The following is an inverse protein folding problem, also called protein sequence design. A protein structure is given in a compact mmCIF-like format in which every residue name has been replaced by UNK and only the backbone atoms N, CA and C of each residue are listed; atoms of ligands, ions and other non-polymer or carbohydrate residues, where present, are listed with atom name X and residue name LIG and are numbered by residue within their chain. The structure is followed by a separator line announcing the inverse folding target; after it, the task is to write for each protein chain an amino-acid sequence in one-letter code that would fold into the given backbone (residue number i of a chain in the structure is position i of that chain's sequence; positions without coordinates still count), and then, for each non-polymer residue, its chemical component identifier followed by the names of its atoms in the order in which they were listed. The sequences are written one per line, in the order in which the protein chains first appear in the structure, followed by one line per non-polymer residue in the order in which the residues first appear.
data_IF_472239305134
#
_entry.id   IF_472239305134
#
_cell.length_a   1.000
_cell.length_b   1.000
_cell.length_c   1.000
_cell.angle_alpha   90.00
_cell.angle_beta   90.00
_cell.angle_gamma   90.00
#
_symmetry.space_group_name_H-M   'P 1'
#
loop_
_entity.id
_entity.type
_entity.pdbx_description
1 polymer ?
#
# COMPACT_ATOMS: atom_id res chain seq x y z
N UNK A 1 8.47 -18.41 20.57
CA UNK A 1 7.02 -18.32 20.16
C UNK A 1 6.58 -18.36 19.31
N UNK A 2 5.20 -19.20 18.61
CA UNK A 2 4.95 -18.87 17.67
C UNK A 2 3.79 -17.95 17.50
N UNK A 3 3.65 -17.20 16.13
CA UNK A 3 3.01 -16.25 16.00
C UNK A 3 1.54 -16.38 15.83
N UNK A 4 0.72 -16.94 16.88
CA UNK A 4 -0.79 -17.48 16.74
C UNK A 4 -1.57 -16.47 16.42
N UNK A 5 -1.16 -15.11 16.89
CA UNK A 5 -2.18 -14.03 16.38
C UNK A 5 -1.56 -12.99 15.35
N UNK A 6 -0.94 -13.66 14.36
CA UNK A 6 -0.49 -12.81 13.08
C UNK A 6 -1.42 -13.04 11.93
N UNK A 7 -2.33 -12.30 10.97
CA UNK A 7 -2.84 -12.11 9.90
C UNK A 7 -2.19 -13.72 8.82
N UNK A 8 -3.00 -14.70 8.54
CA UNK A 8 -2.90 -15.45 7.40
C UNK A 8 -2.98 -15.17 5.99
N UNK A 9 -2.37 -14.59 5.04
CA UNK A 9 -2.86 -14.62 4.39
C UNK A 9 -2.88 -16.06 3.16
N UNK A 10 -4.25 -15.55 2.80
CA UNK A 10 -5.05 -17.09 1.94
C UNK A 10 -4.11 -16.70 0.52
N UNK A 11 -3.60 -17.58 -0.08
CA UNK A 11 -2.53 -17.87 -0.84
C UNK A 11 -3.32 -18.35 -2.52
N UNK A 12 -4.71 -18.09 -2.31
CA UNK A 12 -5.89 -17.89 -3.71
C UNK A 12 -5.63 -17.13 -4.12
N UNK A 13 -5.23 -17.27 -5.52
CA UNK A 13 -5.34 -16.46 -6.89
C UNK A 13 -3.98 -14.79 -6.39
N UNK A 14 -2.92 -14.65 -7.51
CA UNK A 14 -2.39 -13.64 -7.73
C UNK A 14 -3.52 -12.72 -8.53
N UNK A 15 -3.49 -11.81 -8.11
CA UNK A 15 -4.35 -10.50 -8.70
C UNK A 15 -3.80 -10.72 -10.14
N UNK A 16 -3.73 -11.36 -10.78
CA UNK A 16 -3.23 -10.99 -12.52
C UNK A 16 -4.28 -10.22 -13.06
N UNK A 17 -4.36 -9.23 -13.43
CA UNK A 17 -5.08 -8.78 -14.76
C UNK A 17 -5.41 -9.76 -15.97
N UNK A 18 -6.86 -9.97 -16.25
CA UNK A 18 -7.17 -11.25 -16.99
C UNK A 18 -6.98 -10.66 -18.24
N UNK A 19 -6.31 -11.59 -19.63
CA UNK A 19 -5.61 -11.17 -21.11
C UNK A 19 -7.27 -10.33 -21.19
N UNK A 20 -8.24 -11.40 -21.11
CA UNK A 20 -9.42 -11.09 -22.00
C UNK A 20 -9.87 -9.48 -21.41
N UNK A 21 -9.73 -8.91 -20.51
CA UNK A 21 -9.70 -7.39 -20.19
C UNK A 21 -9.27 -6.23 -20.27
N UNK A 22 -7.44 -6.82 -21.13
CA UNK A 22 -6.84 -6.04 -21.95
C UNK A 22 -7.37 -5.84 -22.93
N UNK A 23 -7.52 -7.20 -23.98
CA UNK A 23 -7.79 -7.38 -25.06
C UNK A 23 -9.16 -6.83 -25.60
N UNK A 24 -10.46 -6.50 -24.69
CA UNK A 24 -11.60 -6.21 -24.38
C UNK A 24 -10.90 -4.38 -25.05
N UNK A 25 -10.04 -4.16 -24.22
CA UNK A 25 -9.72 -2.66 -24.32
C UNK A 25 -8.87 -2.38 -25.31
N UNK A 26 -8.17 -3.23 -26.15
CA UNK A 26 -7.04 -2.83 -27.10
C UNK A 26 -5.85 -2.17 -26.34
N UNK A 27 -5.55 -2.53 -25.15
CA UNK A 27 -4.41 -1.90 -24.16
C UNK A 27 -3.04 -3.06 -23.78
N UNK A 28 -2.30 -2.87 -24.06
CA UNK A 28 -1.04 -3.17 -23.72
C UNK A 28 -1.25 -3.21 -21.86
N UNK A 29 -0.75 -4.29 -21.44
CA UNK A 29 -0.10 -4.28 -20.16
C UNK A 29 0.71 -3.27 -19.56
N UNK A 30 1.46 -2.41 -20.23
CA UNK A 30 2.53 -1.97 -20.20
C UNK A 30 2.29 -0.61 -20.01
N UNK A 31 1.47 -0.03 -20.82
CA UNK A 31 0.64 0.69 -21.58
C UNK A 31 -0.62 1.36 -20.40
N UNK A 32 -0.70 0.28 -19.76
CA UNK A 32 -1.90 0.42 -18.66
C UNK A 32 -1.78 0.95 -17.30
N UNK A 33 -0.53 0.24 -17.54
CA UNK A 33 0.53 0.99 -16.12
C UNK A 33 1.12 2.73 -16.05
N UNK A 34 1.24 2.92 -17.17
CA UNK A 34 2.08 4.21 -17.73
C UNK A 34 1.52 4.99 -18.08
N UNK A 35 0.27 4.92 -18.39
CA UNK A 35 -0.85 6.45 -18.84
C UNK A 35 -2.29 6.28 -18.06
N UNK A 36 -2.17 7.57 -17.00
CA UNK A 36 -3.21 7.70 -16.01
C UNK A 36 -4.97 7.26 -16.54
N UNK A 37 -5.23 7.65 -17.36
CA UNK A 37 -6.36 7.45 -18.33
C UNK A 37 -6.42 5.86 -18.95
N UNK A 38 -5.51 5.35 -19.12
CA UNK A 38 -5.23 3.96 -19.21
C UNK A 38 -5.66 2.71 -17.88
N UNK A 39 -5.01 3.44 -17.30
CA UNK A 39 -5.04 2.95 -15.72
C UNK A 39 -6.05 2.84 -14.62
N UNK A 40 -6.82 4.28 -15.37
CA UNK A 40 -8.15 4.30 -14.83
C UNK A 40 -9.34 3.77 -16.10
N UNK A 41 -9.21 3.74 -16.72
CA UNK A 41 -9.93 2.47 -18.20
C UNK A 41 -9.86 1.19 -17.37
N UNK A 42 -8.88 0.36 -17.05
CA UNK A 42 -8.69 -0.77 -17.01
C UNK A 42 -8.91 -0.92 -15.67
N UNK A 43 -8.51 -0.18 -14.32
CA UNK A 43 -9.41 -0.25 -12.78
C UNK A 43 -10.91 -0.63 -12.95
N UNK A 44 -11.43 0.33 -14.03
CA UNK A 44 -13.11 0.15 -14.30
C UNK A 44 -13.60 -1.40 -14.66
N UNK A 45 -12.91 -1.20 -15.93
CA UNK A 45 -12.96 -2.53 -16.31
C UNK A 45 -12.64 -4.06 -15.60
N UNK A 46 -11.63 -4.24 -14.82
CA UNK A 46 -11.13 -5.04 -13.72
C UNK A 46 -12.67 -4.52 -12.06
N UNK A 47 -12.85 -3.83 -11.85
CA UNK A 47 -14.17 -3.58 -11.36
C UNK A 47 -15.47 -4.47 -11.92
N UNK A 48 -15.78 -3.46 -12.67
CA UNK A 48 -17.11 -4.61 -14.06
C UNK A 48 -17.06 -5.66 -13.59
N UNK A 49 -15.65 -6.69 -14.33
CA UNK A 49 -14.95 -7.69 -14.54
C UNK A 49 -15.80 -8.55 -13.16
N UNK A 50 -15.23 -7.96 -12.53
CA UNK A 50 -15.23 -9.16 -10.70
C UNK A 50 -16.56 -8.52 -10.28
N UNK A 51 -17.31 -7.99 -10.14
CA UNK A 51 -18.49 -7.26 -9.39
C UNK A 51 -17.87 -6.53 -8.58
N UNK A 52 -17.16 -5.71 -8.58
CA UNK A 52 -16.86 -4.40 -7.32
C UNK A 52 -17.17 -3.51 -6.90
N UNK A 53 -17.63 -3.17 -5.97
CA UNK A 53 -17.56 -1.51 -5.74
C UNK A 53 -17.27 -0.35 -6.22
N UNK A 54 -15.78 -0.54 -6.20
CA UNK A 54 -14.76 0.03 -6.14
C UNK A 54 -13.47 -0.34 -7.32
N UNK A 55 -12.76 0.87 -7.53
CA UNK A 55 -11.74 0.46 -8.53
C UNK A 55 -10.74 0.75 -7.39
N UNK A 56 -9.17 -0.03 -8.02
CA UNK A 56 -8.20 -0.22 -7.11
C UNK A 56 -6.67 -0.20 -8.00
N UNK A 57 -6.22 0.75 -7.73
CA UNK A 57 -4.95 1.01 -8.26
C UNK A 57 -3.69 1.79 -7.49
N UNK A 58 -2.67 1.54 -7.88
CA UNK A 58 -1.53 0.65 -8.86
C UNK A 58 -1.92 -0.73 -8.72
N UNK A 59 -1.73 -1.31 -9.84
CA UNK A 59 -1.94 -2.79 -10.18
C UNK A 59 -0.35 -3.57 -9.44
N UNK A 60 -0.20 -2.97 -8.82
CA UNK A 60 1.39 -3.47 -8.32
C UNK A 60 2.05 -2.61 -6.99
N UNK A 61 3.24 -3.39 -6.65
CA UNK A 61 4.01 -2.36 -5.45
C UNK A 61 5.44 -1.86 -5.69
N UNK A 62 5.52 -1.36 -7.31
CA UNK A 62 6.94 -1.17 -7.30
C UNK A 62 6.89 0.36 -8.54
N UNK A 63 5.45 1.53 -7.98
CA UNK A 63 5.11 2.54 -8.50
C UNK A 63 6.39 3.25 -7.34
N UNK A 64 6.66 3.49 -6.02
CA UNK A 64 7.40 3.78 -5.29
C UNK A 64 9.01 3.90 -5.50
N UNK A 65 9.07 2.65 -5.14
CA UNK A 65 9.94 2.06 -5.70
C UNK A 65 10.74 2.65 -6.96
N UNK A 66 10.09 2.66 -8.33
CA UNK A 66 10.79 3.36 -9.25
C UNK A 66 10.47 4.72 -8.87
N UNK A 67 9.56 5.77 -8.76
CA UNK A 67 9.64 7.12 -8.29
C UNK A 67 11.34 7.13 -7.36
N UNK A 68 12.02 6.16 -6.29
CA UNK A 68 13.08 6.38 -5.71
C UNK A 68 14.44 6.20 -6.63
N UNK A 69 13.99 5.55 -8.01
CA UNK A 69 15.38 5.48 -8.70
C UNK A 69 15.29 4.09 -9.09
N UNK A 70 14.82 3.07 -8.80
CA UNK A 70 14.52 1.66 -9.49
C UNK A 70 14.20 1.75 -10.69
N UNK A 71 14.37 0.96 -11.86
CA UNK A 71 13.81 0.39 -12.98
C UNK A 71 12.65 -0.79 -13.04
N UNK A 72 11.72 -0.86 -13.48
CA UNK A 72 10.50 -2.05 -13.52
C UNK A 72 10.51 -2.73 -14.66
N UNK A 73 10.65 -3.85 -14.52
CA UNK A 73 10.34 -4.71 -15.70
C UNK A 73 8.50 -5.55 -15.72
N UNK A 74 7.79 -4.60 -17.07
CA UNK A 74 6.29 -4.87 -16.85
C UNK A 74 6.12 -6.70 -17.94
N UNK A 75 5.32 -7.31 -17.35
CA UNK A 75 5.28 -8.47 -17.65
C UNK A 75 3.71 -8.57 -17.01
N UNK A 76 2.87 -9.46 -18.28
CA UNK A 76 1.04 -9.39 -17.89
C UNK A 76 1.20 -11.06 -17.48
N UNK A 77 2.18 -11.62 -17.09
CA UNK A 77 1.59 -13.52 -16.57
C UNK A 77 2.60 -13.27 -14.91
N UNK A 78 3.34 -13.02 -14.37
CA UNK A 78 3.82 -12.58 -13.77
C UNK A 78 4.03 -10.93 -12.75
N UNK A 79 3.47 -10.01 -13.77
CA UNK A 79 3.34 -8.93 -12.99
C UNK A 79 4.78 -8.11 -13.33
N UNK A 80 4.00 -6.94 -12.69
CA UNK A 80 5.45 -5.64 -12.41
C UNK A 80 6.40 -6.03 -11.67
N UNK A 81 7.87 -5.95 -11.55
CA UNK A 81 8.39 -6.15 -11.30
C UNK A 81 10.02 -5.36 -11.31
N UNK A 82 10.85 -5.09 -10.03
CA UNK A 82 11.66 -4.65 -10.26
C UNK A 82 12.74 -5.37 -10.96
N UNK A 83 13.32 -4.48 -11.90
CA UNK A 83 14.85 -4.84 -12.28
C UNK A 83 16.14 -4.57 -12.28
N UNK A 84 16.00 -3.10 -11.90
CA UNK A 84 17.46 -2.83 -11.61
C UNK A 84 17.21 -2.12 -10.32
N UNK A 85 17.89 -1.80 -8.92
CA UNK A 85 17.54 -1.29 -7.94
C UNK A 85 18.61 -0.16 -8.04
N UNK A 86 17.51 1.08 -7.65
CA UNK A 86 18.20 2.74 -7.59
C UNK A 86 19.17 2.57 -6.70
N UNK A 87 19.63 1.84 -5.72
CA UNK A 87 20.93 1.66 -4.85
C UNK A 87 21.26 0.45 -4.84
N UNK A 88 23.04 0.34 -5.55
CA UNK A 88 23.74 -0.44 -6.05
C UNK A 88 24.58 -0.46 -4.71
N UNK A 89 25.07 0.39 -3.85
CA UNK A 89 26.02 0.41 -2.93
C UNK A 89 25.49 0.91 -1.96
N UNK A 90 25.78 0.66 0.18
CA UNK A 90 26.00 1.65 1.07
C UNK A 90 25.64 3.51 0.59
N UNK A 91 26.84 3.61 0.39
CA UNK A 91 27.19 5.56 -0.10
C UNK A 91 26.09 6.03 -1.16
N UNK A 92 25.66 5.07 -2.01
CA UNK A 92 24.62 6.20 -2.72
C UNK A 92 23.28 6.25 -2.37
N UNK A 93 23.22 5.91 -0.87
CA UNK A 93 21.88 6.33 0.26
C UNK A 93 22.10 7.97 0.29
N UNK A 94 23.00 8.34 0.41
CA UNK A 94 23.57 10.47 0.61
C UNK A 94 22.94 10.92 -0.68
N UNK A 95 22.33 10.24 -1.71
CA UNK A 95 21.98 10.93 -2.97
C UNK A 95 20.21 10.55 -2.87
N UNK A 96 19.96 9.68 -2.06
CA UNK A 96 18.81 9.90 -2.37
C UNK A 96 17.73 10.67 -2.38
N UNK A 97 17.16 11.13 -3.26
CA UNK A 97 15.69 12.53 -3.18
C UNK A 97 14.40 12.23 -2.73
N UNK A 98 13.29 12.23 -1.99
CA UNK A 98 12.29 11.82 -1.83
C UNK A 98 11.90 11.93 -3.28
N UNK A 99 10.36 11.15 -3.50
CA UNK A 99 9.77 10.90 -4.37
C UNK A 99 9.07 12.05 -5.33
N UNK A 100 8.84 12.48 -6.83
CA UNK A 100 8.44 13.81 -7.32
C UNK A 100 6.97 12.98 -7.89
N UNK A 101 5.78 13.66 -6.91
CA UNK A 101 4.51 13.28 -7.53
C UNK A 101 4.01 13.85 -8.55
N UNK A 102 5.06 14.70 -9.49
CA UNK A 102 4.89 15.19 -10.97
C UNK A 102 5.53 14.56 -11.64
N UNK A 103 6.59 13.24 -11.55
CA UNK A 103 7.20 12.30 -12.80
C UNK A 103 6.96 10.91 -12.03
N UNK A 104 7.33 10.60 -13.75
CA UNK A 104 7.04 9.01 -13.64
C UNK A 104 5.52 8.27 -13.52
N UNK A 105 5.63 7.14 -13.13
CA UNK A 105 4.30 6.29 -13.02
C UNK A 105 3.79 6.60 -11.95
N UNK A 106 4.06 7.16 -11.00
CA UNK A 106 3.25 7.43 -9.64
C UNK A 106 2.98 9.24 -9.89
N UNK A 107 3.44 10.08 -10.98
CA UNK A 107 2.15 10.88 -11.36
C UNK A 107 1.02 10.19 -11.84
N UNK A 108 0.86 9.28 -12.65
CA UNK A 108 -0.02 8.78 -13.66
C UNK A 108 -1.28 7.87 -12.63
N UNK A 109 -0.79 7.11 -11.44
CA UNK A 109 -1.45 6.93 -10.35
C UNK A 109 -2.47 8.19 -10.00
N UNK A 110 -1.74 9.12 -9.71
CA UNK A 110 -2.97 10.28 -9.16
C UNK A 110 -3.54 10.87 -10.18
N UNK A 111 -2.90 10.92 -10.99
CA UNK A 111 -4.12 11.41 -12.83
C UNK A 111 -5.28 10.30 -13.08
N UNK A 112 -5.14 9.11 -12.67
CA UNK A 112 -6.17 7.88 -12.30
C UNK A 112 -6.99 8.47 -11.40
N UNK A 113 -6.41 8.50 -10.27
CA UNK A 113 -7.47 8.42 -9.05
C UNK A 113 -8.60 9.78 -9.53
N UNK A 114 -8.00 10.83 -10.08
CA UNK A 114 -8.48 12.26 -10.37
C UNK A 114 -9.62 11.92 -11.07
N UNK A 115 -8.90 11.28 -12.55
CA UNK A 115 -10.34 10.62 -13.73
C UNK A 115 -11.40 9.64 -12.77
N UNK A 116 -11.30 8.63 -12.22
CA UNK A 116 -12.53 7.82 -11.60
C UNK A 116 -13.07 8.59 -10.54
N UNK A 117 -12.94 9.77 -9.85
CA UNK A 117 -13.26 10.68 -8.88
C UNK A 117 -13.95 11.47 -9.83
N UNK A 118 -14.00 11.79 -10.82
CA UNK A 118 -14.88 12.78 -11.54
C UNK A 118 -15.92 11.91 -12.31
N UNK A 119 -15.68 10.63 -12.68
CA UNK A 119 -16.49 9.54 -13.33
C UNK A 119 -17.53 9.12 -11.92
N UNK A 120 -17.36 9.29 -10.81
CA UNK A 120 -18.39 8.90 -9.36
C UNK A 120 -17.58 7.99 -8.71
N UNK A 121 -16.66 7.23 -9.30
CA UNK A 121 -16.18 5.88 -8.65
C UNK A 121 -15.15 5.79 -7.27
N UNK A 122 -15.89 5.00 -6.76
CA UNK A 122 -14.88 4.03 -5.30
C UNK A 122 -13.54 4.26 -5.63
N UNK A 123 -12.87 5.02 -4.99
CA UNK A 123 -11.23 4.21 -5.32
C UNK A 123 -10.35 4.25 -4.50
N UNK A 124 -9.90 3.36 -3.99
CA UNK A 124 -8.85 2.88 -3.62
C UNK A 124 -7.34 2.72 -3.46
N UNK A 125 -6.65 3.56 -3.19
CA UNK A 125 -4.89 3.76 -4.02
C UNK A 125 -4.52 2.44 -2.81
N UNK A 126 -3.51 1.70 -3.21
CA UNK A 126 -2.95 0.92 -2.70
C UNK A 126 -1.37 1.55 -2.78
N UNK A 127 -0.74 2.03 -1.29
CA UNK A 127 0.43 2.30 -0.89
C UNK A 127 1.26 1.03 -0.02
N UNK A 128 2.62 1.19 -0.56
CA UNK A 128 3.83 0.03 -0.23
C UNK A 128 4.36 0.90 1.15
N UNK A 129 4.87 -0.10 2.23
CA UNK A 129 5.27 0.05 3.51
C UNK A 129 6.46 0.03 3.31
N UNK A 130 7.61 1.04 4.07
CA UNK A 130 8.48 1.38 4.20
C UNK A 130 9.52 -0.02 4.01
N UNK A 131 9.68 -1.02 4.59
CA UNK A 131 10.90 -2.11 4.05
C UNK A 131 10.69 -2.56 2.69
N UNK A 132 9.48 -2.77 2.67
CA UNK A 132 8.90 -3.38 1.02
C UNK A 132 9.91 -2.37 -0.16
N UNK A 133 9.43 -1.09 0.09
CA UNK A 133 10.23 -0.03 -0.78
C UNK A 133 11.33 -0.23 -0.40
N UNK A 134 12.27 0.23 0.45
CA UNK A 134 13.98 -0.46 0.71
C UNK A 134 14.29 -1.69 0.48
N UNK A 135 13.59 -2.48 0.52
CA UNK A 135 13.91 -4.20 -0.22
C UNK A 135 13.63 -4.24 -1.84
N UNK A 136 13.21 -2.83 -2.55
CA UNK A 136 12.70 -2.92 -3.71
C UNK A 136 13.61 -1.83 -4.44
N UNK A 137 14.12 -0.93 -3.50
CA UNK A 137 15.25 0.45 -4.12
C UNK A 137 16.53 -0.46 -3.73
N UNK A 138 17.17 -1.36 -3.22
CA UNK A 138 18.25 -2.09 -2.25
C UNK A 138 17.99 -3.47 -2.63
N UNK A 139 18.67 -4.04 -2.76
CA UNK A 139 18.95 -5.46 -2.81
C UNK A 139 18.67 -5.60 -1.22
N UNK A 140 18.00 -6.87 -1.02
CA UNK A 140 17.45 -7.31 0.19
C UNK A 140 18.82 -7.69 1.55
N UNK A 141 19.58 -8.53 0.91
CA UNK A 141 21.28 -9.12 1.53
C UNK A 141 21.88 -7.30 1.73
N UNK A 142 21.61 -6.09 0.88
CA UNK A 142 22.56 -5.30 1.22
C UNK A 142 21.68 -4.53 2.06
N UNK A 143 20.78 -4.29 1.82
CA UNK A 143 19.72 -3.84 2.98
C UNK A 143 20.15 -4.30 4.70
N UNK A 144 19.96 -5.66 4.87
CA UNK A 144 20.16 -6.07 6.17
C UNK A 144 21.55 -6.01 6.15
N UNK A 145 21.84 -5.59 5.69
CA UNK A 145 23.64 -5.50 5.98
C UNK A 145 23.96 -4.24 6.29
N UNK A 146 23.31 -2.75 5.70
CA UNK A 146 23.51 -1.66 6.09
C UNK A 146 23.21 -1.65 7.43
N UNK A 147 21.62 -2.16 7.84
CA UNK A 147 21.29 -2.19 8.85
C UNK A 147 22.24 -2.51 10.08
N UNK A 148 22.89 -3.65 9.49
CA UNK A 148 23.81 -4.22 10.91
C UNK A 148 25.46 -3.47 10.77
N UNK A 149 25.44 -2.84 9.85
CA UNK A 149 26.89 -2.20 9.89
C UNK A 149 27.07 -0.43 9.77
N UNK A 150 25.81 -0.27 9.61
CA UNK A 150 25.56 1.43 9.73
C UNK A 150 23.97 1.92 9.87
N UNK A 151 23.76 1.23 10.47
CA UNK A 151 22.42 1.42 11.55
C UNK A 151 21.80 3.02 11.11
N UNK A 152 22.58 4.23 11.78
CA UNK A 152 22.10 5.75 10.87
C UNK A 152 21.77 5.80 9.68
N UNK A 153 22.31 5.54 8.49
CA UNK A 153 22.49 5.43 7.36
C UNK A 153 21.30 4.35 6.91
N UNK A 154 21.40 3.27 7.14
CA UNK A 154 19.61 2.24 7.57
C UNK A 154 18.46 3.45 7.65
N UNK A 155 18.57 4.25 9.06
CA UNK A 155 17.30 5.13 9.50
C UNK A 155 17.47 6.11 8.55
N UNK A 156 18.57 6.66 7.82
CA UNK A 156 18.04 8.23 6.86
C UNK A 156 17.65 7.42 5.81
N UNK A 157 18.37 6.50 5.24
CA UNK A 157 17.54 5.73 4.02
C UNK A 157 15.74 5.35 3.98
N UNK A 158 15.26 5.22 5.15
CA UNK A 158 13.77 4.93 5.81
C UNK A 158 12.93 6.29 6.23
N UNK A 159 13.65 7.23 6.64
CA UNK A 159 13.25 8.55 7.16
C UNK A 159 12.93 9.21 5.23
N UNK A 160 13.87 9.24 4.22
CA UNK A 160 13.60 9.85 3.30
C UNK A 160 12.43 8.57 2.45
N UNK A 161 12.06 7.65 2.30
CA UNK A 161 11.11 6.75 2.25
C UNK A 161 9.81 7.12 3.40
N UNK A 162 9.96 6.93 4.62
CA UNK A 162 8.44 7.79 5.13
C UNK A 162 8.21 8.95 4.82
N UNK A 163 8.99 9.68 4.42
CA UNK A 163 8.52 10.96 3.98
C UNK A 163 7.57 11.14 2.57
N UNK A 164 8.43 9.96 1.57
CA UNK A 164 7.62 10.08 0.56
C UNK A 164 6.51 9.19 0.70
N UNK A 165 6.44 8.07 1.24
CA UNK A 165 5.02 7.66 1.64
C UNK A 165 4.03 8.15 2.30
N UNK A 166 4.28 9.39 3.32
CA UNK A 166 3.69 10.35 3.20
C UNK A 166 2.83 11.20 2.24
N UNK A 167 3.74 12.08 1.51
CA UNK A 167 3.55 12.89 0.21
C UNK A 167 2.60 11.80 -0.39
N UNK A 168 2.82 10.85 -1.09
CA UNK A 168 2.31 9.83 -1.86
C UNK A 168 0.79 9.61 -1.41
N UNK A 169 0.55 9.24 0.24
CA UNK A 169 -0.75 9.33 0.88
C UNK A 169 -1.52 10.89 0.51
N UNK A 170 -0.76 11.63 0.73
CA UNK A 170 -1.58 13.09 1.20
C UNK A 170 -1.84 13.54 -0.65
N UNK A 171 -0.98 13.64 -1.81
CA UNK A 171 -1.12 13.38 -3.04
C UNK A 171 -2.40 12.82 -3.34
N UNK A 172 -2.81 11.19 -2.87
CA UNK A 172 -3.94 10.36 -3.41
C UNK A 172 -4.96 10.58 -2.68
N UNK A 173 -5.08 11.39 -1.37
CA UNK A 173 -6.39 12.15 -0.84
C UNK A 173 -6.50 13.40 -1.18
N UNK A 174 -5.77 14.07 -1.52
CA UNK A 174 -5.91 15.58 -2.55
C UNK A 174 -6.66 15.16 -3.42
N UNK A 175 -6.42 14.15 -4.61
CA UNK A 175 -7.31 13.66 -5.92
C UNK A 175 -8.91 12.62 -5.43
N UNK A 176 -8.62 12.92 -4.17
CA UNK A 176 -9.96 12.43 -3.71
C UNK A 176 -10.26 10.45 -3.32
N UNK A 177 -8.96 10.07 -2.91
CA UNK A 177 -9.33 8.55 -3.06
C UNK A 177 -9.91 8.51 -1.47
N UNK A 178 -10.74 7.15 -1.56
CA UNK A 178 -11.61 6.76 -0.61
C UNK A 178 -10.77 6.17 0.53
N UNK A 179 -10.54 5.08 0.26
CA UNK A 179 -9.71 4.14 1.18
C UNK A 179 -7.64 4.58 0.74
N UNK A 180 -7.24 4.39 1.96
CA UNK A 180 -5.78 3.88 1.60
C UNK A 180 -5.27 2.45 1.65
N UNK A 181 -5.50 1.67 0.91
CA UNK A 181 -4.59 0.46 1.46
C UNK A 181 -3.59 0.02 1.99
N UNK A 182 -2.94 0.36 2.93
CA UNK A 182 -1.42 0.01 3.40
C UNK A 182 -0.59 -0.94 3.21
N UNK A 183 -0.17 -1.44 2.48
CA UNK A 183 0.57 -2.82 2.81
C UNK A 183 2.11 -2.44 3.07
N UNK A 184 3.30 -3.14 4.24
CA UNK A 184 4.60 -3.54 3.91
C UNK A 184 4.85 -5.02 4.07
N UNK A 185 4.63 -5.90 2.36
CA UNK A 185 4.78 -7.70 2.42
C UNK A 185 6.16 -7.86 3.35
N UNK A 186 6.94 -7.26 2.56
CA UNK A 186 8.23 -8.07 3.21
C UNK A 186 8.71 -7.08 4.50
N UNK A 187 8.37 -6.05 4.79
CA UNK A 187 8.30 -5.75 6.63
C UNK A 187 7.68 -6.52 7.93
N UNK A 188 6.63 -7.39 7.51
CA UNK A 188 6.10 -7.85 8.81
C UNK A 188 6.60 -8.79 9.82
N UNK A 189 5.79 -8.74 11.13
CA UNK A 189 6.82 -9.04 12.18
C UNK A 189 7.63 -10.48 11.72
N UNK A 190 6.57 -11.77 11.05
CA UNK A 190 6.66 -12.97 10.55
C UNK A 190 8.01 -13.04 9.61
N UNK A 191 8.27 -11.84 9.24
CA UNK A 191 9.34 -11.87 7.50
C UNK A 191 10.77 -11.05 8.23
N UNK A 192 10.40 -10.31 9.17
CA UNK A 192 11.94 -9.35 9.73
C UNK A 192 11.80 -9.70 11.30
N UNK A 193 11.25 -10.18 11.60
CA UNK A 193 11.60 -11.09 13.03
C UNK A 193 11.06 -9.72 13.89
N UNK A 194 10.77 -10.28 15.31
CA UNK A 194 10.21 -9.59 16.38
C UNK A 194 11.08 -8.27 16.73
N UNK A 195 12.26 -8.34 16.93
CA UNK A 195 13.22 -7.43 17.01
C UNK A 195 13.48 -6.65 16.06
N UNK A 196 13.41 -6.80 14.67
CA UNK A 196 13.74 -5.97 13.50
C UNK A 196 12.53 -5.27 13.61
N UNK A 197 11.12 -5.85 13.82
CA UNK A 197 9.68 -5.29 13.23
C UNK A 197 9.93 -4.07 14.37
N UNK A 198 9.98 -3.85 16.18
CA UNK A 198 10.19 -3.68 17.17
C UNK A 198 11.19 -2.23 16.78
N UNK A 199 11.98 -2.41 16.61
CA UNK A 199 13.04 -1.34 16.46
C UNK A 199 12.98 -0.50 14.94
N UNK A 200 12.46 -1.18 13.87
CA UNK A 200 12.80 -0.31 12.79
C UNK A 200 11.36 -0.47 12.14
N UNK A 201 10.82 -1.70 11.62
CA UNK A 201 9.83 -1.92 10.78
C UNK A 201 8.47 -1.43 10.99
N UNK A 202 8.18 -2.08 11.97
CA UNK A 202 6.40 -1.38 12.43
C UNK A 202 6.87 -0.34 13.60
N UNK A 203 8.27 0.64 13.91
CA UNK A 203 8.13 2.15 14.48
C UNK A 203 7.95 2.48 12.99
N UNK A 204 8.43 2.55 12.18
CA UNK A 204 8.66 3.30 10.63
C UNK A 204 7.09 3.53 10.07
N UNK A 205 6.15 2.25 10.02
CA UNK A 205 4.90 2.14 9.34
C UNK A 205 3.76 2.83 11.05
N UNK A 206 4.22 2.57 12.65
CA UNK A 206 3.46 3.57 13.07
C UNK A 206 3.51 5.49 12.82
N UNK A 207 4.96 5.50 12.73
CA UNK A 207 5.37 7.23 12.53
C UNK A 207 4.81 7.62 11.19
N UNK A 208 4.27 7.27 10.02
CA UNK A 208 3.81 7.73 9.13
C UNK A 208 2.41 7.99 9.55
N UNK A 209 2.00 6.72 9.84
CA UNK A 209 -0.06 6.50 10.43
C UNK A 209 0.15 7.54 11.43
N UNK A 210 0.95 8.11 12.46
CA UNK A 210 0.73 8.77 13.17
C UNK A 210 0.72 10.43 12.36
N UNK A 211 1.54 10.80 11.59
CA UNK A 211 1.53 11.93 11.09
C UNK A 211 0.76 12.03 9.70
N UNK A 212 -0.24 11.32 9.51
CA UNK A 212 -1.24 11.77 8.68
C UNK A 212 -2.57 11.40 9.62
N UNK A 213 -2.32 10.89 10.25
CA UNK A 213 -4.07 10.81 10.82
C UNK A 213 -4.90 11.54 11.38
N UNK A 214 -4.39 13.22 11.55
CA UNK A 214 -5.14 14.19 11.03
C UNK A 214 -5.29 14.96 9.95
N UNK A 215 -4.97 14.53 8.74
CA UNK A 215 -4.82 14.82 7.59
C UNK A 215 -5.62 13.88 6.96
N UNK A 216 -5.99 13.11 7.07
CA UNK A 216 -7.48 11.94 6.83
C UNK A 216 -8.46 12.78 5.53
N UNK A 217 -9.19 13.67 6.08
CA UNK A 217 -10.21 14.73 5.59
C UNK A 217 -11.27 12.97 5.45
N UNK A 218 -11.87 13.14 4.52
CA UNK A 218 -13.14 12.02 4.62
C UNK A 218 -12.59 10.57 3.68
N UNK A 219 -11.32 10.58 4.05
CA UNK A 219 -10.53 9.47 3.57
C UNK A 219 -10.57 8.20 4.53
N UNK A 220 -9.95 6.66 4.27
CA UNK A 220 -9.83 5.96 5.65
C UNK A 220 -8.50 5.03 5.40
N UNK A 221 -7.68 5.06 5.84
CA UNK A 221 -6.35 4.04 6.00
C UNK A 221 -7.02 2.44 6.53
N UNK A 222 -6.82 1.55 5.53
CA UNK A 222 -7.32 0.54 6.13
C UNK A 222 -5.52 -0.24 5.62
N UNK A 223 -4.99 -0.24 6.91
CA UNK A 223 -4.19 -1.51 7.35
C UNK A 223 -4.15 -2.84 7.03
N UNK A 224 -3.21 -3.10 5.95
CA UNK A 224 -3.03 -4.91 5.65
C UNK A 224 -3.23 -5.42 7.24
N UNK A 225 -3.87 -6.68 6.89
CA UNK A 225 -4.39 -7.84 8.18
C UNK A 225 -3.16 -8.00 8.68
N UNK A 226 -1.93 -8.57 7.47
CA UNK A 226 -0.59 -8.68 8.49
C UNK A 226 0.27 -7.48 9.31
N UNK A 227 -0.13 -6.45 8.70
CA UNK A 227 0.67 -4.87 8.71
C UNK A 227 -0.09 -5.01 10.46
N UNK A 228 -1.30 -4.43 10.14
CA UNK A 228 -2.29 -3.78 11.44
C UNK A 228 -2.00 -5.29 12.34
N UNK A 229 -1.95 -6.37 12.32
CA UNK A 229 -1.68 -7.80 13.58
C UNK A 229 -0.28 -7.52 13.82
N UNK A 230 0.85 -7.04 13.36
CA UNK A 230 1.72 -7.00 13.63
C UNK A 230 2.27 -5.96 14.31
N UNK A 231 1.53 -4.59 14.17
CA UNK A 231 1.98 -3.61 14.66
C UNK A 231 0.97 -3.67 16.64
N UNK A 232 -0.30 -4.65 16.57
CA UNK A 232 -1.02 -4.74 17.38
C UNK A 232 -0.12 -5.91 18.31
N UNK A 233 0.40 -6.90 18.02
CA UNK A 233 1.50 -7.86 18.31
C UNK A 233 2.89 -7.10 19.32
N UNK A 234 3.25 -5.92 19.23
CA UNK A 234 4.01 -5.26 19.36
C UNK A 234 3.92 -4.02 20.40
N UNK A 235 2.34 -4.12 20.26
CA UNK A 235 1.69 -3.09 21.34
C UNK A 235 1.89 -1.36 20.82
N UNK A 236 2.17 -1.05 19.62
CA UNK A 236 1.73 0.03 18.84
C UNK A 236 0.40 0.29 18.45
N UNK A 237 -0.36 -1.15 18.02
CA UNK A 237 -1.75 -0.53 18.21
C UNK A 237 -3.15 -1.27 19.15
N UNK A 238 -3.53 -0.32 19.39
CA UNK A 238 -5.11 -0.82 19.78
C UNK A 238 -6.28 -1.15 18.70
N UNK A 239 -6.61 -2.40 19.23
CA UNK A 239 -8.13 -2.67 18.47
C UNK A 239 -9.75 -2.88 19.31
N UNK A 240 -10.48 -2.51 18.51
CA UNK A 240 -11.72 -2.16 19.06
C UNK A 240 -13.02 -3.10 17.62
N UNK A 241 -13.58 -3.99 18.12
CA UNK A 241 -14.25 -4.70 17.20
C UNK A 241 -15.99 -3.70 17.51
N UNK A 242 -16.11 -3.17 16.19
CA UNK A 242 -17.61 -2.18 16.06
C UNK A 242 -18.16 -3.36 14.63
N UNK A 243 -19.77 -3.15 15.36
CA UNK A 243 -20.47 -4.13 14.91
C UNK A 243 -21.52 -2.52 13.34
N UNK A 244 -21.37 -3.37 12.08
CA UNK A 244 -21.31 -2.37 11.25
C UNK A 244 -21.92 -3.05 10.09
N UNK A 245 -23.30 -2.44 9.52
CA UNK A 245 -23.58 -3.35 8.13
C UNK A 245 -23.20 -3.37 7.04
N UNK A 246 -23.18 -4.35 5.97
CA UNK A 246 -22.39 -4.23 4.72
C UNK A 246 -23.04 -5.48 4.32
N UNK A 247 -22.66 -6.01 3.07
CA UNK A 247 -22.89 -7.36 1.99
C UNK A 247 -21.54 -7.83 1.97
N UNK A 248 -20.61 -7.15 1.99
CA UNK A 248 -19.36 -7.45 1.88
C UNK A 248 -18.45 -6.41 2.87
N UNK A 249 -17.01 -6.55 2.98
CA UNK A 249 -16.14 -6.37 3.90
C UNK A 249 -15.95 -4.78 3.41
N UNK A 250 -15.59 -4.33 1.77
CA UNK A 250 -15.52 -3.24 1.24
C UNK A 250 -16.91 -2.22 1.98
N UNK A 251 -18.52 -2.14 1.92
CA UNK A 251 -19.60 -2.26 1.79
C UNK A 251 -19.67 -1.34 3.41
N UNK A 252 -19.32 -2.19 4.45
CA UNK A 252 -18.65 -2.13 5.87
C UNK A 252 -17.75 -0.65 5.84
N UNK A 253 -16.90 -0.66 5.01
CA UNK A 253 -15.82 0.25 5.30
C UNK A 253 -16.37 1.24 4.92
N UNK A 254 -16.67 1.42 3.67
CA UNK A 254 -17.62 2.59 2.64
C UNK A 254 -18.94 3.32 3.82
N UNK A 255 -19.61 2.14 4.73
CA UNK A 255 -20.46 2.81 5.45
C UNK A 255 -19.77 3.57 6.89
N UNK A 256 -18.62 2.76 7.57
CA UNK A 256 -18.57 3.52 8.53
C UNK A 256 -17.78 4.83 8.20
N UNK A 257 -16.90 4.99 7.35
CA UNK A 257 -15.90 6.60 6.86
C UNK A 257 -17.21 7.59 6.67
N UNK A 258 -18.38 7.21 6.31
CA UNK A 258 -19.76 7.66 6.10
C UNK A 258 -19.71 9.00 7.45
N UNK A 259 -20.49 7.64 8.54
CA UNK A 259 -20.96 7.85 9.88
C UNK A 259 -20.30 8.15 10.77
N UNK A 260 -19.00 7.52 10.78
CA UNK A 260 -18.33 7.61 11.71
C UNK A 260 -16.55 8.22 11.61
N UNK A 261 -16.69 9.75 11.53
CA UNK A 261 -15.57 10.38 10.88
C UNK A 261 -13.99 10.76 12.07
N UNK A 262 -14.07 9.77 13.47
CA UNK A 262 -13.30 9.25 14.29
C UNK A 262 -12.37 7.96 13.98
N UNK A 263 -13.09 8.00 13.26
CA UNK A 263 -12.52 6.31 12.83
C UNK A 263 -11.60 6.17 11.40
N UNK A 264 -10.46 6.27 11.90
CA UNK A 264 -9.49 7.19 10.55
C UNK A 264 -8.55 5.31 10.41
N UNK A 265 -8.33 4.27 10.93
CA UNK A 265 -7.60 3.16 10.81
C UNK A 265 -8.55 2.24 10.67
N UNK A 266 -8.45 0.85 9.97
CA UNK A 266 -9.23 -0.12 10.02
C UNK A 266 -8.08 -1.47 9.61
N UNK A 267 -8.07 -2.33 10.02
CA UNK A 267 -7.43 -3.21 9.92
C UNK A 267 -7.89 -4.89 10.37
N UNK A 268 -6.76 -5.73 10.42
CA UNK A 268 -6.76 -7.11 11.10
C UNK A 268 -7.83 -7.95 9.82
N UNK A 269 -8.08 -7.40 8.43
CA UNK A 269 -9.03 -8.39 7.77
C UNK A 269 -7.78 -8.13 6.19
N UNK A 270 -8.63 -8.22 4.87
CA UNK A 270 -8.13 -8.13 3.90
C UNK A 270 -9.00 -7.98 2.88
N UNK A 271 -8.64 -6.94 1.72
CA UNK A 271 -9.85 -6.09 0.71
C UNK A 271 -9.90 -7.31 -0.04
N UNK A 272 -9.30 -8.14 -0.69
CA UNK A 272 -9.74 -9.21 -0.68
C UNK A 272 -10.53 -10.61 -0.62
N UNK A 273 -10.96 -10.61 0.58
CA UNK A 273 -11.42 -11.66 1.34
C UNK A 273 -13.11 -10.98 1.50
N UNK A 274 -14.32 -11.60 1.26
CA UNK A 274 -15.54 -11.48 0.93
C UNK A 274 -15.99 -11.56 2.64
N UNK A 275 -15.55 -10.96 3.58
CA UNK A 275 -16.34 -11.03 4.74
C UNK A 275 -17.35 -10.61 5.49
N UNK A 276 -18.00 -11.22 5.79
CA UNK A 276 -19.94 -10.77 6.29
C UNK A 276 -20.25 -10.84 7.07
N UNK A 277 -19.33 -11.03 8.59
CA UNK A 277 -20.04 -11.45 9.77
C UNK A 277 -20.36 -9.76 10.50
N UNK A 278 -20.20 -9.00 9.62
CA UNK A 278 -20.63 -7.47 10.62
C UNK A 278 -19.58 -7.15 11.43
N UNK A 279 -18.53 -7.55 11.27
CA UNK A 279 -17.34 -6.98 12.41
C UNK A 279 -16.47 -6.02 11.49
N UNK A 280 -16.13 -5.14 11.80
CA UNK A 280 -14.93 -4.20 11.19
C UNK A 280 -14.02 -4.07 13.13
N UNK A 281 -12.84 -4.06 12.55
CA UNK A 281 -11.86 -3.91 13.87
C UNK A 281 -11.32 -2.37 13.56
N UNK A 282 -11.65 -1.74 13.77
CA UNK A 282 -11.03 -0.25 14.59
C UNK A 282 -10.03 -0.42 14.57
N UNK A 283 -8.64 0.42 14.57
CA UNK A 283 -7.60 0.24 14.76
C UNK A 283 -6.59 1.87 15.38
N UNK A 284 -6.49 1.73 16.77
CA UNK A 284 -6.43 3.19 17.57
C UNK A 284 -5.11 3.16 17.52
N UNK A 285 -3.94 4.42 17.25
CA UNK A 285 -2.79 3.92 17.13
C UNK A 285 -2.26 4.43 18.55
N UNK A 286 -1.71 3.99 19.66
CA UNK A 286 -0.90 4.33 21.22
C UNK A 286 -0.52 5.62 21.32
#
# INVERSE_FOLDING_TARGET
MEFQNIFKCVANTVDTIQDSILEELNLSFEEANNHGYKMATLSRSIKEHNGKAYCRLPFCHTVEAEALGSTVIFDEKVGNRIGKYGISQINEIENISKIDLNKGRISKVLEAISILKREGEKVILDVTGPISIATSIMDSKLFYRTIRKDKDKAIKLLEVIEDSIIEFILGGIEQGADIISFADPTGTIDIVGPKMYEEIGGRFVYNIMKMIESKLNSSTIHLCGKTSTSLAYIGLLETEEIEVEGKNYFEMIDNIRKERKDIKFIGHWCLKLDKKDNILINCRLK
#
